data_IF_940597842692
#
_entry.id   IF_940597842692
#
_cell.length_a   1.000
_cell.length_b   1.000
_cell.length_c   1.000
_cell.angle_alpha   90.00
_cell.angle_beta   90.00
_cell.angle_gamma   90.00
#
_symmetry.space_group_name_H-M   'P 1'
#
loop_
_entity.id
_entity.type
_entity.pdbx_description
1 polymer ?
#
# COMPACT_ATOMS: atom_id res chain seq x y z
N UNK A 1 16.27 -47.93 -8.82
CA UNK A 1 16.51 -47.83 -7.14
C UNK A 1 16.96 -46.26 -7.30
N UNK A 2 18.53 -45.98 -7.76
CA UNK A 2 18.89 -44.72 -7.88
C UNK A 2 17.96 -43.84 -8.39
N UNK A 3 17.51 -44.07 -9.83
CA UNK A 3 16.62 -43.57 -10.16
C UNK A 3 15.25 -42.79 -9.57
N UNK A 4 14.68 -43.99 -9.33
CA UNK A 4 13.46 -43.75 -8.51
C UNK A 4 13.52 -43.08 -7.33
N UNK A 5 14.62 -43.12 -6.53
CA UNK A 5 15.01 -42.32 -5.29
C UNK A 5 14.62 -41.05 -5.77
N UNK A 6 15.31 -40.67 -6.70
CA UNK A 6 15.55 -39.40 -7.30
C UNK A 6 14.29 -38.64 -7.80
N UNK A 7 13.73 -39.95 -8.35
CA UNK A 7 12.61 -38.87 -9.21
C UNK A 7 11.51 -38.91 -7.36
N UNK A 8 11.52 -39.77 -6.42
CA UNK A 8 10.87 -39.27 -5.22
C UNK A 8 10.97 -38.17 -4.87
N UNK A 9 12.38 -37.80 -4.54
CA UNK A 9 12.95 -36.71 -3.99
C UNK A 9 12.77 -35.28 -4.55
N UNK A 10 12.98 -35.58 -5.89
CA UNK A 10 12.33 -34.07 -6.83
C UNK A 10 10.62 -33.41 -6.59
N UNK A 11 9.63 -34.95 -6.49
CA UNK A 11 8.24 -34.81 -6.63
C UNK A 11 7.92 -34.07 -5.17
N UNK A 12 8.73 -34.66 -3.72
CA UNK A 12 8.65 -34.07 -2.78
C UNK A 12 9.24 -32.75 -2.62
N UNK A 13 10.21 -32.01 -3.14
CA UNK A 13 10.64 -30.75 -3.34
C UNK A 13 9.49 -30.55 -4.42
N UNK A 14 9.06 -30.73 -5.09
CA UNK A 14 8.09 -29.99 -6.16
C UNK A 14 6.92 -30.07 -5.38
N UNK A 15 6.38 -30.67 -4.41
CA UNK A 15 4.97 -30.77 -3.74
C UNK A 15 5.53 -29.85 -2.37
N UNK A 16 6.40 -29.23 -2.25
CA UNK A 16 7.06 -28.36 -0.71
C UNK A 16 6.64 -27.61 -1.91
N UNK A 17 7.84 -26.88 -2.62
CA UNK A 17 7.48 -25.69 -3.50
C UNK A 17 6.41 -25.14 -4.05
N UNK A 18 5.24 -26.09 -4.76
CA UNK A 18 4.04 -25.64 -4.32
C UNK A 18 3.08 -25.18 -3.58
N UNK A 19 3.52 -25.78 -2.50
CA UNK A 19 2.77 -25.14 -1.34
C UNK A 19 3.18 -23.92 -0.85
N UNK A 20 4.57 -23.64 -0.51
CA UNK A 20 5.07 -22.57 -0.10
C UNK A 20 4.90 -21.13 -1.38
N UNK A 21 4.20 -21.64 -2.83
CA UNK A 21 4.03 -20.99 -3.76
C UNK A 21 2.90 -20.14 -3.42
N UNK A 22 1.76 -20.92 -3.33
CA UNK A 22 0.39 -20.78 -2.41
C UNK A 22 0.41 -20.10 -1.47
N UNK A 23 1.20 -20.34 -0.47
CA UNK A 23 1.09 -19.39 0.63
C UNK A 23 1.51 -18.18 0.43
N UNK A 24 2.62 -18.21 -0.59
CA UNK A 24 2.77 -16.79 -1.12
C UNK A 24 2.08 -16.06 -1.86
N UNK A 25 1.06 -16.73 -2.25
CA UNK A 25 -0.24 -16.20 -3.28
C UNK A 25 -0.59 -15.70 -2.48
N UNK A 26 -1.33 -16.21 -1.48
CA UNK A 26 -2.22 -15.84 -0.60
C UNK A 26 -1.62 -14.63 -0.05
N UNK A 27 -0.38 -14.49 0.93
CA UNK A 27 0.35 -13.48 1.34
C UNK A 27 0.27 -11.62 0.34
N UNK A 28 0.89 -11.97 -0.68
CA UNK A 28 0.61 -10.99 -2.27
C UNK A 28 -0.84 -10.77 -2.69
N UNK A 29 -1.98 -11.56 -2.38
CA UNK A 29 -3.19 -11.45 -2.85
C UNK A 29 -3.57 -10.10 -1.35
N UNK A 30 -3.31 -10.53 -0.42
CA UNK A 30 -3.50 -9.34 0.78
C UNK A 30 -2.68 -8.27 1.17
N UNK A 31 -1.34 -8.33 0.65
CA UNK A 31 -1.05 -6.64 0.47
C UNK A 31 -1.58 -6.31 -0.43
N UNK A 32 -1.87 -6.79 -2.17
CA UNK A 32 -2.70 -5.58 -2.95
C UNK A 32 -3.23 -5.04 -2.49
N UNK A 33 -4.71 -5.58 -1.78
CA UNK A 33 -5.66 -5.00 -1.25
C UNK A 33 -5.22 -3.68 -0.04
N UNK A 34 -4.42 -4.38 0.26
CA UNK A 34 -3.60 -3.46 1.36
C UNK A 34 -3.00 -2.08 1.15
N UNK A 35 -2.57 -2.44 -0.11
CA UNK A 35 -2.01 -0.98 -1.12
C UNK A 35 -2.56 -0.45 -1.28
N UNK A 36 -3.75 -1.07 -2.49
CA UNK A 36 -4.91 -0.35 -2.86
C UNK A 36 -5.87 0.16 -1.78
N UNK A 37 -6.03 0.50 -0.40
CA UNK A 37 -6.39 0.83 0.43
C UNK A 37 -5.55 2.38 0.96
N UNK A 38 -4.06 1.96 1.22
CA UNK A 38 -2.98 2.81 1.45
C UNK A 38 -3.18 4.34 0.33
N UNK A 39 -3.00 3.47 -0.96
CA UNK A 39 -2.88 4.35 -1.89
C UNK A 39 -4.13 5.25 -2.30
N UNK A 40 -5.71 4.70 -1.92
CA UNK A 40 -6.69 5.54 -1.95
C UNK A 40 -6.45 6.62 -0.96
N UNK A 41 -6.20 5.96 0.47
CA UNK A 41 -5.97 7.20 1.24
C UNK A 41 -4.97 8.23 1.50
N UNK A 42 -4.13 7.99 0.73
CA UNK A 42 -2.87 9.16 -0.01
C UNK A 42 -3.50 9.82 -0.80
N UNK A 43 -4.40 9.30 -2.30
CA UNK A 43 -4.96 10.29 -2.93
C UNK A 43 -6.01 11.44 -2.06
N UNK A 44 -6.90 10.73 -1.12
CA UNK A 44 -7.69 11.64 -0.37
C UNK A 44 -6.79 12.77 0.66
N UNK A 45 -5.20 12.26 0.89
CA UNK A 45 -4.96 13.33 1.60
C UNK A 45 -4.21 14.49 0.48
N UNK A 46 -3.97 14.15 -0.25
CA UNK A 46 -2.97 14.76 -1.45
C UNK A 46 -3.97 15.98 -1.98
N UNK A 47 -5.77 15.59 -2.30
CA UNK A 47 -6.58 16.40 -2.86
C UNK A 47 -6.94 17.20 -1.39
N UNK A 48 -6.69 16.86 -0.12
CA UNK A 48 -6.76 17.95 0.95
C UNK A 48 -6.14 18.71 0.86
N UNK A 49 -4.72 18.39 0.50
CA UNK A 49 -3.44 19.16 0.67
C UNK A 49 -3.60 20.37 -0.39
N UNK A 50 -4.31 20.13 -1.42
CA UNK A 50 -4.18 20.97 -2.61
C UNK A 50 -5.38 21.78 -2.34
N UNK A 51 -6.56 21.38 -1.71
CA UNK A 51 -7.27 22.55 -1.06
C UNK A 51 -7.28 23.24 -0.37
N UNK A 52 -6.51 22.95 0.47
CA UNK A 52 -5.49 24.06 1.51
C UNK A 52 -4.59 24.98 1.07
N UNK A 53 -3.90 24.49 0.29
CA UNK A 53 -2.89 24.95 -0.47
C UNK A 53 -3.66 26.63 -1.16
N UNK A 54 -5.04 25.96 -2.43
CA UNK A 54 -5.56 26.99 -2.94
C UNK A 54 -6.50 28.11 -1.34
N UNK A 55 -6.59 27.42 -0.75
CA UNK A 55 -7.54 28.16 0.24
C UNK A 55 -6.79 28.96 0.92
N UNK A 56 -5.31 28.64 1.25
CA UNK A 56 -4.16 29.73 1.84
C UNK A 56 -3.61 30.74 1.33
N UNK A 57 -4.43 30.97 -0.20
CA UNK A 57 -3.76 31.94 -0.83
C UNK A 57 -4.89 33.53 -0.55
N UNK A 58 -5.76 32.88 0.28
CA UNK A 58 -7.01 34.07 0.81
C UNK A 58 -6.44 33.99 2.21
N UNK A 59 -5.12 34.76 2.60
CA UNK A 59 -5.42 35.69 3.78
C UNK A 59 -6.31 37.30 3.78
N UNK A 60 -7.32 37.29 4.17
CA UNK A 60 -7.57 38.64 4.10
C UNK A 60 -6.48 39.32 4.94
N UNK A 61 -5.31 39.94 4.35
CA UNK A 61 -4.68 40.85 5.01
C UNK A 61 -5.78 41.45 6.01
N UNK A 62 -6.18 41.52 7.27
CA UNK A 62 -7.23 42.35 7.75
C UNK A 62 -5.93 43.54 8.11
N UNK A 63 -6.18 44.55 7.43
CA UNK A 63 -5.60 45.57 7.68
C UNK A 63 -6.49 46.42 8.99
N UNK A 64 -7.36 45.72 9.51
CA UNK A 64 -7.71 46.38 10.66
C UNK A 64 -7.19 46.56 11.64
N UNK A 65 -6.57 47.95 11.52
CA UNK A 65 -6.31 48.60 12.59
C UNK A 65 -7.01 48.38 13.99
N UNK A 66 -5.96 48.02 15.08
CA UNK A 66 -6.96 47.64 16.21
C UNK A 66 -7.74 48.93 16.91
N UNK A 67 -9.01 48.96 17.30
CA UNK A 67 -9.73 49.90 17.57
C UNK A 67 -9.29 49.52 19.41
N UNK A 68 -8.58 51.33 19.41
CA UNK A 68 -8.08 51.75 20.86
C UNK A 68 -9.17 51.55 22.04
N UNK A 69 -8.99 51.43 22.70
CA UNK A 69 -9.44 51.31 24.06
C UNK A 69 -8.59 50.72 25.02
#
# INVERSE_FOLDING_TARGET
MDKDEQSLRLEEAVAHLTRVVEDLSEVVARQEREIARLSRRVGLLLEREAEREAEGGTIPLADQRPPHW
#
